data_IF_136306736543
#
_entry.id   IF_136306736543
#
_cell.length_a   1.000
_cell.length_b   1.000
_cell.length_c   1.000
_cell.angle_alpha   90.00
_cell.angle_beta   90.00
_cell.angle_gamma   90.00
#
_symmetry.space_group_name_H-M   'P 1'
#
loop_
_entity.id
_entity.type
_entity.pdbx_description
1 polymer ?
#
# COMPACT_ATOMS: atom_id res chain seq x y z
N UNK A 1 -70.97 -16.77 -23.94
CA UNK A 1 -69.93 -16.00 -22.87
C UNK A 1 -68.96 -16.06 -23.11
N UNK A 2 -68.02 -15.33 -23.06
CA UNK A 2 -66.44 -15.96 -23.66
C UNK A 2 -65.30 -14.76 -22.21
N UNK A 3 -65.01 -15.77 -21.63
CA UNK A 3 -64.07 -16.02 -20.67
C UNK A 3 -62.88 -15.22 -21.11
N UNK A 4 -62.27 -14.45 -21.40
CA UNK A 4 -61.18 -13.77 -21.38
C UNK A 4 -59.84 -14.12 -20.13
N UNK A 5 -58.76 -15.13 -20.42
CA UNK A 5 -58.28 -15.58 -19.71
C UNK A 5 -56.66 -14.45 -19.58
N UNK A 6 -57.02 -13.53 -18.62
CA UNK A 6 -55.89 -12.15 -18.74
C UNK A 6 -54.19 -13.28 -17.92
N UNK A 7 -52.79 -13.78 -18.82
CA UNK A 7 -51.83 -14.25 -17.92
C UNK A 7 -51.55 -12.71 -17.57
N UNK A 8 -50.70 -13.27 -16.18
CA UNK A 8 -49.83 -11.95 -15.68
C UNK A 8 -48.35 -12.70 -15.54
N UNK A 9 -47.63 -12.32 -16.99
CA UNK A 9 -46.41 -12.66 -16.88
C UNK A 9 -45.40 -12.33 -15.40
N UNK A 10 -44.86 -13.07 -14.77
CA UNK A 10 -44.30 -12.16 -13.83
C UNK A 10 -43.00 -11.17 -13.86
N UNK A 11 -42.65 -10.43 -14.36
CA UNK A 11 -41.49 -9.45 -14.30
C UNK A 11 -40.38 -9.90 -13.50
N UNK A 12 -39.40 -10.49 -13.78
CA UNK A 12 -38.35 -10.83 -12.74
C UNK A 12 -37.41 -10.20 -13.14
N UNK A 13 -37.16 -9.14 -12.08
CA UNK A 13 -36.50 -7.76 -11.98
C UNK A 13 -34.87 -8.62 -11.05
N UNK A 14 -34.13 -8.54 -12.68
CA UNK A 14 -32.76 -9.28 -12.12
C UNK A 14 -31.94 -8.34 -11.86
N UNK A 15 -32.16 -7.81 -10.14
CA UNK A 15 -31.28 -6.57 -9.50
C UNK A 15 -29.53 -7.31 -9.98
N UNK A 16 -28.92 -6.36 -10.78
CA UNK A 16 -27.44 -6.43 -11.18
C UNK A 16 -26.59 -6.04 -9.78
N UNK A 17 -26.63 -6.69 -8.29
CA UNK A 17 -25.97 -5.88 -7.71
C UNK A 17 -24.40 -5.79 -8.43
N UNK A 18 -24.25 -4.26 -8.24
CA UNK A 18 -22.75 -3.82 -8.77
C UNK A 18 -21.70 -4.16 -7.51
N UNK A 19 -21.09 -5.48 -7.46
CA UNK A 19 -20.28 -5.53 -6.77
C UNK A 19 -19.29 -4.40 -6.71
N UNK A 20 -19.15 -3.69 -5.88
CA UNK A 20 -18.16 -2.76 -5.67
C UNK A 20 -17.27 -3.56 -5.32
N UNK A 21 -15.50 -3.69 -6.63
CA UNK A 21 -14.80 -4.84 -6.22
C UNK A 21 -14.33 -4.08 -4.76
N UNK A 22 -14.07 -5.02 -3.88
CA UNK A 22 -12.90 -4.65 -3.09
C UNK A 22 -11.47 -4.92 -3.05
N UNK A 23 -11.39 -5.91 -4.51
CA UNK A 23 -10.06 -5.64 -5.23
C UNK A 23 -9.17 -4.49 -5.68
N UNK A 24 -10.00 -3.25 -5.56
CA UNK A 24 -9.40 -2.23 -6.01
C UNK A 24 -8.31 -1.43 -5.42
N UNK A 25 -8.40 -1.95 -4.39
CA UNK A 25 -7.04 -1.59 -3.33
C UNK A 25 -5.97 -2.53 -3.40
N UNK A 26 -4.59 -2.26 -3.56
CA UNK A 26 -3.78 -2.91 -2.52
C UNK A 26 -3.70 -3.77 -1.41
N UNK A 27 -3.62 -5.10 -1.41
CA UNK A 27 -3.09 -5.81 -0.37
C UNK A 27 -1.67 -6.02 0.08
N UNK A 28 -1.73 -6.42 0.89
CA UNK A 28 -0.02 -6.86 1.69
C UNK A 28 0.71 -7.59 0.52
N UNK A 29 0.23 -8.82 0.23
CA UNK A 29 1.16 -9.76 -0.88
C UNK A 29 1.52 -9.10 -2.07
N UNK A 30 0.48 -8.14 -2.58
CA UNK A 30 1.27 -7.21 -3.52
C UNK A 30 2.49 -6.44 -3.38
N UNK A 31 2.64 -5.81 -1.83
CA UNK A 31 3.46 -4.69 -1.20
C UNK A 31 4.81 -5.80 -1.06
N UNK A 32 4.53 -7.06 -0.32
CA UNK A 32 5.82 -8.17 -0.45
C UNK A 32 6.61 -8.36 -1.25
N UNK A 33 5.38 -8.68 -2.23
CA UNK A 33 6.77 -9.49 -3.79
C UNK A 33 7.48 -7.49 -4.10
N UNK A 34 6.93 -6.52 -4.06
CA UNK A 34 7.31 -4.81 -4.24
C UNK A 34 8.63 -5.26 -3.50
N UNK A 35 8.64 -5.34 -2.05
CA UNK A 35 9.64 -5.45 -0.89
C UNK A 35 10.98 -6.60 -1.35
N UNK A 36 10.41 -7.67 -1.77
CA UNK A 36 11.49 -8.54 -1.72
C UNK A 36 12.14 -7.94 -3.21
N UNK A 37 11.95 -7.34 -4.02
CA UNK A 37 12.63 -6.83 -5.30
C UNK A 37 13.18 -5.50 -5.32
N UNK A 38 12.87 -4.81 -4.40
CA UNK A 38 13.68 -3.17 -4.37
C UNK A 38 13.78 -2.91 -3.31
N UNK A 39 13.71 -3.30 -1.85
CA UNK A 39 14.04 -3.02 -0.56
C UNK A 39 14.91 -4.38 0.18
N UNK A 40 14.84 -5.73 -0.10
CA UNK A 40 15.33 -6.39 0.63
C UNK A 40 16.95 -6.69 0.79
N UNK A 41 17.29 -6.18 -0.47
CA UNK A 41 18.94 -6.35 -0.17
C UNK A 41 19.72 -5.48 0.79
N UNK A 42 19.02 -3.96 1.18
CA UNK A 42 19.00 -3.73 2.55
C UNK A 42 18.47 -3.88 3.54
N UNK A 43 17.46 -3.98 3.51
CA UNK A 43 16.30 -4.30 4.77
C UNK A 43 16.07 -5.68 5.25
N UNK A 44 17.12 -6.22 4.65
CA UNK A 44 16.62 -7.80 4.52
C UNK A 44 15.60 -8.29 4.33
N UNK A 45 15.54 -10.15 3.93
CA UNK A 45 13.67 -10.17 3.63
C UNK A 45 12.84 -10.18 4.50
N UNK A 46 13.43 -10.36 5.70
CA UNK A 46 11.92 -10.15 6.99
C UNK A 46 11.87 -8.56 7.20
N UNK A 47 12.39 -7.41 6.87
CA UNK A 47 12.14 -6.22 7.06
C UNK A 47 12.74 -5.85 7.92
N UNK A 48 13.83 -6.65 9.05
CA UNK A 48 14.62 -6.38 10.03
C UNK A 48 15.74 -5.57 10.45
N UNK A 49 16.28 -4.99 9.11
CA UNK A 49 17.16 -3.81 8.76
C UNK A 49 18.51 -5.16 9.09
N UNK A 50 19.65 -4.14 9.79
CA UNK A 50 21.08 -4.36 10.23
C UNK A 50 21.96 -4.78 8.95
N UNK A 51 21.39 -4.81 7.93
CA UNK A 51 22.37 -4.91 6.51
C UNK A 51 23.59 -3.38 6.43
N UNK A 52 24.82 -3.57 6.68
CA UNK A 52 25.51 -2.30 6.47
C UNK A 52 25.69 -2.11 4.97
N UNK A 53 25.30 -0.46 4.71
CA UNK A 53 25.65 0.39 4.05
C UNK A 53 27.06 0.63 3.30
N UNK A 54 27.05 1.04 2.20
CA UNK A 54 28.52 1.37 2.29
C UNK A 54 29.21 2.80 2.45
N UNK A 55 27.93 3.24 2.83
CA UNK A 55 28.50 4.46 3.38
C UNK A 55 28.75 4.04 5.48
N UNK A 56 29.12 3.46 5.56
CA UNK A 56 29.08 2.97 7.35
C UNK A 56 27.69 2.76 8.00
N UNK A 57 26.50 3.38 7.00
CA UNK A 57 25.26 3.42 8.39
C UNK A 57 24.62 1.86 7.95
N UNK A 58 23.86 1.45 8.90
CA UNK A 58 22.98 0.46 8.71
C UNK A 58 21.85 0.42 8.64
N UNK A 59 21.19 -0.36 7.67
CA UNK A 59 19.65 -0.42 7.18
C UNK A 59 18.46 -0.23 8.41
N UNK A 60 17.59 0.45 8.95
CA UNK A 60 17.00 0.67 10.01
C UNK A 60 15.94 -0.48 9.84
N UNK A 61 15.71 -1.10 11.20
CA UNK A 61 14.23 -2.27 11.51
C UNK A 61 13.19 -1.57 10.95
N UNK A 62 12.35 -2.14 9.83
CA UNK A 62 11.51 -1.28 9.03
C UNK A 62 10.21 -2.21 10.36
N UNK A 63 10.15 -3.26 10.38
CA UNK A 63 9.24 -3.62 11.45
C UNK A 63 8.88 -2.88 12.85
N UNK A 64 9.90 -1.82 12.96
CA UNK A 64 9.23 -0.93 14.44
C UNK A 64 9.00 0.21 13.78
N UNK A 65 8.60 0.78 12.42
CA UNK A 65 8.49 2.14 12.00
C UNK A 65 7.07 2.63 13.36
N UNK A 66 6.32 1.61 13.75
CA UNK A 66 5.04 2.46 14.47
C UNK A 66 5.54 2.38 15.54
N UNK A 67 6.70 1.67 16.27
CA UNK A 67 6.90 1.93 17.72
C UNK A 67 8.22 2.98 17.46
N UNK A 68 8.79 2.86 17.27
CA UNK A 68 9.74 4.40 17.06
C UNK A 68 8.89 5.91 17.15
N UNK A 69 7.66 5.49 16.36
CA UNK A 69 6.66 7.37 16.11
C UNK A 69 5.56 6.58 17.27
N UNK A 70 6.02 6.48 18.47
CA UNK A 70 5.00 6.50 19.56
C UNK A 70 3.56 5.05 19.15
N UNK A 71 3.54 4.62 18.45
CA UNK A 71 3.17 3.30 18.43
C UNK A 71 1.89 3.51 16.94
N UNK A 72 1.92 4.63 16.58
CA UNK A 72 1.32 4.64 15.17
C UNK A 72 2.47 5.00 14.30
N UNK A 73 1.79 3.99 13.37
CA UNK A 73 2.36 3.86 11.80
C UNK A 73 2.16 5.76 11.08
N UNK A 74 3.25 6.12 10.57
CA UNK A 74 3.39 7.44 9.73
C UNK A 74 2.98 6.91 8.55
N UNK A 75 1.99 6.81 7.73
CA UNK A 75 1.82 6.80 6.45
C UNK A 75 2.22 7.78 5.74
N UNK A 76 2.66 8.90 5.86
CA UNK A 76 2.96 10.08 4.95
C UNK A 76 4.28 10.09 4.77
N UNK A 77 5.18 9.83 6.62
CA UNK A 77 6.36 9.93 6.20
C UNK A 77 6.65 8.80 5.45
N UNK A 78 6.43 7.56 5.63
CA UNK A 78 6.59 6.74 4.13
C UNK A 78 7.09 6.41 3.18
N UNK A 79 5.82 6.82 2.76
CA UNK A 79 5.39 7.15 1.44
C UNK A 79 6.31 7.92 1.26
N UNK A 80 6.70 9.46 1.69
CA UNK A 80 7.21 10.36 1.09
C UNK A 80 9.17 10.02 1.22
N UNK A 81 9.40 8.70 2.00
CA UNK A 81 10.93 8.27 2.41
C UNK A 81 10.74 7.46 1.65
N UNK A 82 10.19 7.05 1.02
CA UNK A 82 10.28 5.30 -0.49
C UNK A 82 9.69 6.30 -1.87
N UNK A 83 8.98 7.22 -1.80
CA UNK A 83 9.18 8.50 -2.73
C UNK A 83 10.31 8.89 -3.21
N UNK A 84 10.36 9.76 -2.25
CA UNK A 84 11.81 10.65 -2.25
C UNK A 84 11.41 12.09 -2.35
N UNK A 85 10.09 12.02 -1.99
CA UNK A 85 9.92 13.73 -1.94
C UNK A 85 9.64 14.22 -0.25
N UNK A 86 10.66 14.81 -0.18
CA UNK A 86 10.43 15.45 1.09
C UNK A 86 11.03 14.71 2.33
N UNK A 87 12.36 13.69 2.02
CA UNK A 87 12.50 12.87 2.42
C UNK A 87 13.46 13.23 4.06
N UNK A 88 13.57 14.42 3.90
CA UNK A 88 14.18 15.02 5.51
C UNK A 88 15.79 14.59 5.32
N UNK A 89 16.38 13.91 6.54
CA UNK A 89 17.96 14.44 6.83
C UNK A 89 18.70 12.65 6.02
N UNK A 90 17.96 11.53 4.97
CA UNK A 90 17.72 10.49 4.51
C UNK A 90 18.68 10.83 2.85
N UNK A 91 19.93 10.76 2.65
CA UNK A 91 20.25 11.02 1.42
C UNK A 91 19.98 10.07 0.63
N UNK A 92 20.43 10.42 -0.77
CA UNK A 92 19.82 9.54 -2.35
C UNK A 92 20.83 8.06 -1.85
N UNK A 93 22.04 8.63 -1.29
CA UNK A 93 23.18 6.93 -1.42
C UNK A 93 23.11 6.38 -0.17
N UNK A 94 22.21 6.74 0.53
CA UNK A 94 21.66 5.71 1.56
C UNK A 94 20.70 4.85 1.67
N UNK A 95 19.59 5.37 0.64
CA UNK A 95 18.34 4.94 -0.19
C UNK A 95 17.68 6.14 -1.05
N UNK A 96 17.92 5.45 -2.27
CA UNK A 96 17.36 5.31 -3.57
C UNK A 96 16.31 6.52 -3.38
N UNK A 97 15.75 7.05 -3.99
CA UNK A 97 14.27 7.32 -4.85
C UNK A 97 13.65 6.99 -5.48
N UNK A 98 12.71 5.93 -5.02
CA UNK A 98 11.72 4.73 -5.74
C UNK A 98 10.35 5.35 -6.29
N UNK A 99 10.09 6.80 -6.30
CA UNK A 99 8.79 7.47 -6.77
C UNK A 99 8.89 6.88 -8.90
N UNK A 100 9.90 7.12 -8.94
CA UNK A 100 9.65 6.73 -10.80
C UNK A 100 9.58 5.18 -10.79
N UNK A 101 10.20 4.82 -10.10
CA UNK A 101 10.07 2.86 -10.32
C UNK A 101 9.13 2.48 -9.91
N UNK A 102 7.99 2.87 -9.08
CA UNK A 102 6.82 2.94 -8.42
C UNK A 102 5.90 3.71 -9.24
N UNK A 103 5.60 4.06 -9.93
CA UNK A 103 5.05 4.79 -10.85
C UNK A 103 3.54 3.97 -10.74
N UNK A 104 1.86 4.36 -11.09
CA UNK A 104 1.09 3.39 -11.54
C UNK A 104 -0.42 4.16 -11.54
N UNK A 105 -1.01 3.40 -11.90
CA UNK A 105 -2.37 4.12 -11.09
C UNK A 105 -2.40 4.59 -9.90
N UNK A 106 -3.76 5.40 -9.73
CA UNK A 106 -3.77 6.53 -8.69
C UNK A 106 -4.63 5.62 -7.76
N UNK A 107 -4.50 5.18 -6.62
CA UNK A 107 -5.50 4.75 -5.04
C UNK A 107 -5.89 6.09 -4.32
N UNK A 108 -6.70 5.72 -3.92
CA UNK A 108 -6.95 6.58 -2.70
C UNK A 108 -6.66 6.17 -1.48
N UNK A 109 -5.54 6.55 -1.00
CA UNK A 109 -4.91 5.89 0.77
C UNK A 109 -5.74 6.99 1.60
N UNK A 110 -6.46 6.67 2.50
CA UNK A 110 -6.62 7.60 3.75
C UNK A 110 -4.55 7.48 4.43
N UNK A 111 -4.23 8.85 4.34
CA UNK A 111 -3.53 9.71 5.16
C UNK A 111 -3.85 10.90 6.36
N UNK A 112 -3.88 10.39 7.28
CA UNK A 112 -4.15 11.17 8.17
C UNK A 112 -5.75 11.89 8.32
N UNK A 113 -6.57 11.05 7.92
CA UNK A 113 -7.87 11.08 7.48
C UNK A 113 -8.29 12.07 6.22
N UNK A 114 -7.18 12.33 5.53
CA UNK A 114 -7.45 12.47 4.07
C UNK A 114 -7.16 11.43 3.34
N UNK A 115 -8.27 11.29 2.08
CA UNK A 115 -7.88 10.29 0.96
C UNK A 115 -6.96 10.76 -0.19
N UNK A 116 -5.37 10.77 -0.24
CA UNK A 116 -4.71 10.67 -1.45
C UNK A 116 -4.27 10.28 -2.25
N UNK A 117 -5.16 10.87 -3.71
CA UNK A 117 -4.34 9.66 -4.77
C UNK A 117 -2.77 9.69 -4.63
N UNK A 118 -2.82 7.60 -4.63
CA UNK A 118 -1.10 7.93 -4.46
C UNK A 118 -1.06 6.47 -5.36
N UNK A 119 0.07 6.17 -6.03
CA UNK A 119 0.22 5.32 -6.86
C UNK A 119 0.16 3.93 -6.46
N UNK A 120 -0.28 3.08 -7.18
CA UNK A 120 -1.09 1.30 -6.63
C UNK A 120 0.54 1.06 -6.13
N UNK A 121 1.39 0.60 -6.62
CA UNK A 121 2.54 0.32 -5.86
C UNK A 121 3.49 0.50 -4.81
N UNK A 122 3.24 2.40 -4.55
CA UNK A 122 4.08 3.07 -3.81
C UNK A 122 2.64 2.36 -2.36
N UNK A 123 1.63 2.64 -2.61
CA UNK A 123 0.71 2.55 -1.81
C UNK A 123 0.76 0.67 -1.49
N UNK A 124 0.57 -0.11 -2.44
CA UNK A 124 1.24 -1.46 -1.60
C UNK A 124 1.93 -1.62 -1.11
N UNK A 125 3.19 -0.96 -1.76
CA UNK A 125 4.14 -0.99 -0.32
C UNK A 125 4.38 -0.39 0.93
N UNK A 126 3.60 0.89 1.75
CA UNK A 126 3.26 1.11 2.05
C UNK A 126 2.70 0.06 3.30
N UNK A 127 1.08 0.22 2.56
CA UNK A 127 0.06 -1.38 3.60
C UNK A 127 1.09 -2.30 3.87
N UNK A 128 2.03 -3.07 2.52
CA UNK A 128 2.84 -4.12 3.23
C UNK A 128 3.36 -3.75 4.54
N UNK A 129 4.61 -2.64 4.98
CA UNK A 129 5.09 -2.33 5.92
C UNK A 129 4.06 -1.70 6.81
N UNK A 130 3.14 -1.30 6.80
CA UNK A 130 2.16 -1.22 8.03
C UNK A 130 1.59 -2.58 8.46
N UNK A 131 1.37 -3.83 7.58
CA UNK A 131 1.10 -4.59 8.19
C UNK A 131 1.96 -5.50 8.99
N UNK A 132 3.44 -5.38 8.58
CA UNK A 132 4.37 -5.99 9.01
C UNK A 132 5.24 -5.34 10.77
N UNK A 133 4.21 -4.20 10.96
CA UNK A 133 4.46 -3.71 12.43
C UNK A 133 4.50 -4.61 13.37
N UNK A 134 5.63 -4.40 14.34
CA UNK A 134 5.52 -5.71 15.17
C UNK A 134 5.37 -4.07 16.79
N UNK A 135 4.47 -5.00 17.70
CA UNK A 135 4.36 -3.97 19.60
C UNK A 135 6.03 -3.70 20.15
#
# INVERSE_FOLDING_TARGET
MRTASISVLPFLAVLAACDANESDMPAPPEGAVLFADNCAACHGYRAEGGVKLVVGQTAPDLTRIATRNGGEFPRAAVLSQIDGYGRGKVSAEVMPEFGTLLEGDLVPIDVNGTFTPTPRPLAALMIYLESIQIP
#
